data_IF_670118278390
#
_entry.id   IF_670118278390
#
_cell.length_a   1.000
_cell.length_b   1.000
_cell.length_c   1.000
_cell.angle_alpha   90.00
_cell.angle_beta   90.00
_cell.angle_gamma   90.00
#
_symmetry.space_group_name_H-M   'P 1'
#
loop_
_entity.id
_entity.type
_entity.pdbx_description
1 polymer ?
#
# COMPACT_ATOMS: atom_id res chain seq x y z
N UNK A 1 -56.35 29.91 -39.70
CA UNK A 1 -56.21 30.60 -37.71
C UNK A 1 -55.63 29.71 -37.39
N UNK A 2 -54.57 30.85 -36.44
CA UNK A 2 -53.21 30.75 -36.02
C UNK A 2 -52.80 30.16 -35.41
N UNK A 3 -51.32 29.63 -34.76
CA UNK A 3 -50.88 29.49 -33.74
C UNK A 3 -49.84 28.58 -33.45
N UNK A 4 -48.45 28.16 -33.70
CA UNK A 4 -47.31 27.99 -32.70
C UNK A 4 -47.12 26.89 -32.56
N UNK A 5 -45.95 25.77 -33.00
CA UNK A 5 -44.61 25.59 -31.86
C UNK A 5 -43.37 24.62 -32.80
N UNK A 6 -42.32 25.34 -32.79
CA UNK A 6 -40.98 25.44 -33.33
C UNK A 6 -40.79 23.44 -33.12
N UNK A 7 -40.05 22.70 -34.39
CA UNK A 7 -38.63 22.00 -34.51
C UNK A 7 -38.38 21.63 -35.87
N UNK A 8 -37.68 22.09 -35.75
CA UNK A 8 -36.47 21.76 -36.75
C UNK A 8 -36.67 21.93 -38.61
N UNK A 9 -35.77 22.77 -39.14
CA UNK A 9 -35.40 21.94 -40.76
C UNK A 9 -34.52 23.41 -41.04
N UNK A 10 -33.59 23.52 -40.33
CA UNK A 10 -32.41 23.23 -42.23
C UNK A 10 -32.33 24.09 -43.21
N UNK A 11 -30.55 24.17 -43.52
CA UNK A 11 -30.12 24.85 -44.50
C UNK A 11 -30.55 26.20 -45.05
N UNK A 12 -29.81 27.15 -45.29
CA UNK A 12 -28.01 26.92 -45.25
C UNK A 12 -28.20 28.81 -45.88
N UNK A 13 -26.45 29.14 -45.69
CA UNK A 13 -26.05 30.06 -46.84
C UNK A 13 -25.65 31.97 -45.68
N UNK A 14 -24.56 32.00 -46.10
CA UNK A 14 -23.15 32.00 -46.80
C UNK A 14 -21.82 31.89 -46.32
N UNK A 15 -20.82 31.68 -46.41
CA UNK A 15 -19.83 32.13 -47.49
C UNK A 15 -18.94 30.99 -47.65
N UNK A 16 -18.20 30.29 -48.64
CA UNK A 16 -17.62 30.91 -49.71
C UNK A 16 -15.92 31.02 -48.90
N UNK A 17 -15.77 30.07 -49.26
CA UNK A 17 -14.06 29.39 -50.00
C UNK A 17 -13.11 28.35 -49.29
N UNK A 18 -13.11 27.16 -50.12
CA UNK A 18 -12.18 26.05 -50.56
C UNK A 18 -10.61 26.62 -50.61
N UNK A 19 -9.49 25.71 -49.74
CA UNK A 19 -9.26 24.98 -50.40
C UNK A 19 -9.07 23.81 -49.79
N UNK A 20 -9.21 22.45 -50.11
CA UNK A 20 -8.99 21.23 -49.39
C UNK A 20 -7.62 21.47 -48.83
N UNK A 21 -7.37 21.48 -47.86
CA UNK A 21 -6.05 20.84 -47.29
C UNK A 21 -6.17 19.33 -46.56
N UNK A 22 -5.87 18.77 -47.62
CA UNK A 22 -5.83 17.29 -47.31
C UNK A 22 -4.95 17.33 -45.83
N UNK A 23 -5.41 16.76 -45.05
CA UNK A 23 -4.54 16.69 -43.56
C UNK A 23 -3.67 15.53 -43.78
N UNK A 24 -2.72 15.23 -44.12
CA UNK A 24 -1.83 14.17 -44.42
C UNK A 24 -1.92 14.07 -42.66
N UNK A 25 -2.74 13.46 -42.13
CA UNK A 25 -1.87 12.64 -40.59
C UNK A 25 -0.63 12.20 -40.64
N UNK A 26 0.19 12.45 -40.58
CA UNK A 26 1.81 12.18 -40.69
C UNK A 26 1.34 10.99 -39.11
N UNK A 27 1.03 10.15 -39.62
CA UNK A 27 0.75 8.64 -39.34
C UNK A 27 2.43 8.45 -38.71
N UNK A 28 2.53 8.81 -37.61
CA UNK A 28 3.62 8.30 -37.06
C UNK A 28 3.92 7.20 -36.48
N UNK A 29 4.56 6.04 -37.21
CA UNK A 29 5.20 4.72 -37.61
C UNK A 29 4.59 4.07 -36.09
N UNK A 30 3.62 2.92 -36.01
CA UNK A 30 3.69 2.43 -34.32
C UNK A 30 4.89 1.42 -34.45
N UNK A 31 5.76 2.07 -33.71
CA UNK A 31 7.03 1.25 -33.27
C UNK A 31 8.33 2.02 -32.98
N UNK A 32 8.24 3.55 -33.61
CA UNK A 32 9.41 3.87 -33.70
C UNK A 32 9.56 4.66 -32.24
N UNK A 33 7.82 4.91 -31.59
CA UNK A 33 8.53 5.99 -30.34
C UNK A 33 8.91 5.16 -29.15
N UNK A 34 8.53 4.28 -29.31
CA UNK A 34 9.21 3.43 -27.63
C UNK A 34 9.99 2.81 -27.46
N UNK A 35 10.33 2.45 -28.59
CA UNK A 35 11.34 2.02 -29.52
C UNK A 35 12.80 3.02 -28.82
N UNK A 36 12.43 3.84 -29.08
CA UNK A 36 13.43 5.44 -28.98
C UNK A 36 13.58 6.05 -27.63
N UNK A 37 12.06 5.73 -26.98
CA UNK A 37 12.21 6.00 -25.68
C UNK A 37 12.87 5.09 -24.93
N UNK A 38 12.71 4.03 -24.78
CA UNK A 38 13.48 2.71 -24.21
C UNK A 38 14.77 3.10 -24.37
N UNK A 39 15.84 3.42 -25.49
CA UNK A 39 16.93 4.21 -25.92
C UNK A 39 17.73 5.29 -24.86
N UNK A 40 16.76 6.18 -24.14
CA UNK A 40 16.39 7.21 -23.23
C UNK A 40 16.39 7.23 -22.23
N UNK A 41 16.04 6.28 -22.15
CA UNK A 41 15.86 5.83 -20.34
C UNK A 41 16.95 5.47 -19.74
N UNK A 42 17.54 5.72 -18.37
CA UNK A 42 18.21 5.50 -17.52
C UNK A 42 18.07 3.86 -17.67
N UNK A 43 19.62 3.95 -17.05
CA UNK A 43 19.26 2.28 -17.07
C UNK A 43 18.59 1.79 -15.83
N UNK A 44 18.70 0.16 -16.00
CA UNK A 44 17.46 0.12 -15.17
C UNK A 44 17.97 -0.16 -13.88
N UNK A 45 19.50 0.00 -13.69
CA UNK A 45 19.81 0.01 -11.94
C UNK A 45 19.53 1.35 -11.54
N UNK A 46 19.79 2.71 -12.32
CA UNK A 46 19.90 3.94 -11.69
C UNK A 46 18.06 3.87 -11.48
N UNK A 47 17.27 3.55 -12.30
CA UNK A 47 15.94 3.49 -12.16
C UNK A 47 15.42 2.56 -10.69
N UNK A 48 16.06 1.57 -10.66
CA UNK A 48 15.63 1.02 -9.66
C UNK A 48 15.92 2.03 -8.01
N UNK A 49 17.35 2.60 -8.29
CA UNK A 49 18.29 3.44 -7.12
C UNK A 49 17.10 4.68 -7.18
N UNK A 50 16.67 5.46 -8.45
CA UNK A 50 15.60 6.48 -8.22
C UNK A 50 14.48 5.96 -7.92
N UNK A 51 14.24 4.76 -7.52
CA UNK A 51 12.71 4.31 -7.24
C UNK A 51 13.12 3.96 -5.43
N UNK A 52 14.13 3.37 -5.48
CA UNK A 52 14.33 3.45 -4.07
C UNK A 52 14.58 5.00 -3.09
N UNK A 53 15.05 5.72 -3.52
CA UNK A 53 15.40 7.25 -3.00
C UNK A 53 14.04 7.49 -2.56
N UNK A 54 13.00 7.62 -3.87
CA UNK A 54 11.78 8.22 -3.67
C UNK A 54 10.92 8.11 -2.69
N UNK A 55 11.10 6.10 -2.51
CA UNK A 55 10.04 5.72 -1.75
C UNK A 55 10.89 5.78 0.11
N UNK A 56 12.04 5.88 0.45
CA UNK A 56 12.24 6.30 1.19
C UNK A 56 12.57 7.58 1.83
N UNK A 57 12.21 8.45 0.80
CA UNK A 57 11.99 10.02 1.08
C UNK A 57 11.01 10.32 1.25
N UNK A 58 9.80 10.15 0.36
CA UNK A 58 8.56 10.27 0.60
C UNK A 58 7.12 9.63 0.88
N UNK A 59 7.49 8.16 0.73
CA UNK A 59 6.38 7.45 1.93
C UNK A 59 7.37 7.18 3.00
N UNK A 60 8.31 6.75 3.28
CA UNK A 60 8.53 6.51 4.98
C UNK A 60 8.61 7.51 5.64
N UNK A 61 7.69 7.39 6.92
CA UNK A 61 8.28 8.02 7.96
C UNK A 61 8.62 7.86 9.12
N UNK A 62 9.76 8.48 9.29
CA UNK A 62 11.04 7.52 10.50
C UNK A 62 10.43 7.53 11.85
N UNK A 63 8.82 8.40 12.14
CA UNK A 63 8.51 8.77 13.39
C UNK A 63 7.82 7.13 14.34
N UNK A 64 7.08 6.25 12.65
CA UNK A 64 6.53 5.62 12.68
C UNK A 64 7.06 4.01 12.29
N UNK A 65 8.12 4.53 11.32
CA UNK A 65 9.01 3.37 10.25
C UNK A 65 8.12 2.58 9.33
N UNK A 66 6.89 3.34 9.14
CA UNK A 66 5.97 2.70 8.33
C UNK A 66 5.96 3.52 6.48
N UNK A 67 5.69 3.14 5.59
CA UNK A 67 5.68 3.72 4.24
C UNK A 67 4.00 3.19 4.05
N UNK A 68 3.45 4.66 3.81
CA UNK A 68 2.29 4.98 3.48
C UNK A 68 1.79 5.07 2.00
N UNK A 69 0.86 5.20 1.37
CA UNK A 69 0.18 4.47 0.39
C UNK A 69 0.04 5.72 -1.11
N UNK A 70 0.31 7.16 -0.18
CA UNK A 70 0.00 8.03 -1.58
C UNK A 70 0.43 9.48 -0.72
N UNK A 71 1.05 10.23 -2.00
CA UNK A 71 1.24 11.91 -1.47
C UNK A 71 0.04 13.15 -1.50
N UNK A 72 -0.18 13.57 -0.74
CA UNK A 72 -1.22 14.75 -1.16
C UNK A 72 -0.49 15.91 -1.28
N UNK A 73 0.76 16.25 -1.14
CA UNK A 73 1.45 17.13 -1.92
C UNK A 73 2.98 16.70 -1.98
N UNK A 74 3.85 17.26 -3.48
CA UNK A 74 4.90 17.29 -3.71
C UNK A 74 5.73 18.58 -3.07
N UNK A 75 5.13 19.37 -2.32
CA UNK A 75 5.89 20.08 -1.51
C UNK A 75 6.85 19.30 -0.84
N UNK A 76 8.05 19.51 -0.23
CA UNK A 76 9.17 19.14 0.31
C UNK A 76 8.78 18.66 1.80
N UNK A 77 8.36 18.05 2.66
CA UNK A 77 8.59 17.10 3.64
C UNK A 77 6.79 17.52 4.27
N UNK A 78 5.90 17.88 3.53
CA UNK A 78 4.65 18.07 3.41
C UNK A 78 3.31 16.58 2.66
N UNK A 79 4.27 15.69 2.26
CA UNK A 79 3.32 14.59 1.18
C UNK A 79 2.45 13.88 2.07
N UNK A 80 3.03 13.42 3.49
CA UNK A 80 1.79 12.68 4.31
C UNK A 80 1.23 13.50 5.23
N UNK A 81 0.96 15.19 5.08
CA UNK A 81 0.15 15.84 5.95
C UNK A 81 -1.83 15.48 6.10
N UNK A 82 -1.66 14.64 4.90
CA UNK A 82 -3.00 14.05 5.15
C UNK A 82 -3.39 12.93 6.06
N UNK A 83 -2.45 12.41 6.39
CA UNK A 83 -2.26 11.20 7.66
C UNK A 83 -3.54 11.34 8.34
N UNK A 84 -4.05 10.72 9.13
CA UNK A 84 -5.48 10.79 9.90
C UNK A 84 -4.97 11.47 11.28
N UNK A 85 -5.81 12.67 12.29
CA UNK A 85 -5.50 12.32 13.14
C UNK A 85 -5.95 11.23 14.44
N UNK A 86 -5.71 11.55 15.14
CA UNK A 86 -5.63 10.90 16.35
C UNK A 86 -7.70 10.75 16.39
N UNK A 87 -8.14 11.57 16.61
CA UNK A 87 -9.25 11.99 16.40
C UNK A 87 -10.55 11.30 15.75
N UNK A 88 -10.10 11.46 14.16
CA UNK A 88 -10.62 10.58 13.48
C UNK A 88 -10.09 8.94 13.29
N UNK A 89 -9.28 8.53 13.97
CA UNK A 89 -8.98 7.31 14.40
C UNK A 89 -9.99 6.86 15.39
N UNK A 90 -9.59 7.59 16.36
CA UNK A 90 -10.53 6.99 17.53
C UNK A 90 -12.33 6.46 17.50
N UNK A 91 -12.76 7.91 16.07
CA UNK A 91 -13.68 7.74 15.53
C UNK A 91 -14.21 6.49 14.62
N UNK A 92 -13.45 5.97 13.83
CA UNK A 92 -13.19 5.24 12.82
C UNK A 92 -13.60 5.61 11.76
N UNK A 93 -12.70 6.92 11.63
CA UNK A 93 -13.29 7.60 10.75
C UNK A 93 -12.40 8.18 9.29
N UNK A 94 -12.32 7.69 7.78
CA UNK A 94 -14.02 7.78 7.43
C UNK A 94 -14.35 5.96 7.25
N UNK A 95 -13.79 5.38 7.67
CA UNK A 95 -14.23 3.89 8.36
C UNK A 95 -12.79 3.42 9.02
N UNK A 96 -13.46 1.92 9.05
CA UNK A 96 -13.16 1.24 10.24
C UNK A 96 -11.79 0.37 10.01
N UNK A 97 -11.50 0.84 8.60
CA UNK A 97 -10.11 -0.41 7.81
C UNK A 97 -8.75 0.94 7.66
N UNK A 98 -9.29 2.27 7.85
CA UNK A 98 -8.73 3.96 7.51
C UNK A 98 -8.47 3.58 5.87
N UNK A 99 -9.15 3.41 5.32
CA UNK A 99 -9.54 3.20 3.78
C UNK A 99 -9.71 5.01 3.36
N UNK A 100 -9.19 5.47 2.21
CA UNK A 100 -8.89 6.93 1.77
C UNK A 100 -8.02 7.81 2.78
N UNK A 101 -7.00 6.86 4.22
CA UNK A 101 -6.30 8.45 4.63
C UNK A 101 -4.81 8.18 4.51
N UNK A 102 -4.62 6.85 3.46
CA UNK A 102 -2.84 6.79 3.05
C UNK A 102 -2.52 5.62 4.40
N UNK A 103 -2.83 4.90 5.31
CA UNK A 103 -3.05 3.66 6.34
C UNK A 103 -3.60 2.63 5.70
N UNK A 104 -3.74 2.75 4.58
CA UNK A 104 -4.68 1.17 3.75
C UNK A 104 -3.68 -0.14 4.06
N UNK A 105 -2.33 0.08 3.37
CA UNK A 105 -1.47 -0.95 2.96
C UNK A 105 -0.34 -0.85 3.40
N UNK A 106 -0.13 -0.35 5.05
CA UNK A 106 1.25 -0.28 5.50
C UNK A 106 1.99 -1.49 5.83
N UNK A 107 1.16 -2.46 6.24
CA UNK A 107 1.58 -4.24 6.31
C UNK A 107 2.34 -4.47 5.28
N UNK A 108 1.43 -4.40 3.76
CA UNK A 108 1.64 -5.09 2.55
C UNK A 108 2.79 -4.77 2.46
N UNK A 109 3.23 -2.66 2.72
CA UNK A 109 3.87 -2.09 2.12
C UNK A 109 5.31 -2.49 2.82
N UNK A 110 5.36 -2.27 4.25
CA UNK A 110 6.41 -3.13 4.70
C UNK A 110 7.03 -4.40 4.69
N UNK A 111 6.16 -5.09 4.47
CA UNK A 111 6.02 -6.71 4.19
C UNK A 111 6.84 -7.17 2.75
N UNK A 112 6.58 -6.14 1.71
CA UNK A 112 7.02 -5.96 0.53
C UNK A 112 7.96 -5.52 0.44
N UNK A 113 8.68 -4.22 1.00
CA UNK A 113 9.97 -3.49 1.53
C UNK A 113 10.75 -4.82 2.45
N UNK A 114 10.53 -5.08 3.28
CA UNK A 114 11.28 -6.08 4.24
C UNK A 114 12.13 -7.32 2.77
N UNK A 115 11.29 -7.77 2.20
CA UNK A 115 11.63 -8.61 1.04
C UNK A 115 12.71 -8.10 0.26
N UNK A 116 12.41 -6.52 -0.69
CA UNK A 116 13.29 -5.55 -1.09
C UNK A 116 14.59 -5.80 -0.72
N UNK A 117 14.76 -5.26 0.77
CA UNK A 117 15.67 -5.08 1.69
C UNK A 117 16.74 -6.41 1.67
N UNK A 118 15.99 -7.61 1.59
CA UNK A 118 16.77 -8.79 1.74
C UNK A 118 17.72 -9.10 0.93
N UNK A 119 16.51 -8.99 -0.53
CA UNK A 119 16.79 -9.40 -1.66
C UNK A 119 18.06 -8.46 -2.47
N UNK A 120 18.03 -7.07 -1.83
CA UNK A 120 18.89 -6.31 -2.54
C UNK A 120 20.30 -6.22 -1.85
N UNK A 121 20.49 -6.97 -0.51
CA UNK A 121 20.99 -7.46 0.55
C UNK A 121 21.68 -8.60 0.05
N UNK A 122 21.31 -9.48 -0.78
CA UNK A 122 21.77 -10.56 -1.33
C UNK A 122 22.62 -10.55 -2.90
N UNK A 123 22.03 -9.56 -3.52
CA UNK A 123 22.83 -9.14 -4.65
C UNK A 123 24.06 -8.44 -4.33
N UNK A 124 23.46 -6.90 -3.70
CA UNK A 124 25.29 -6.33 -3.32
C UNK A 124 25.65 -6.40 -2.75
N UNK A 125 25.44 -7.13 -1.03
CA UNK A 125 26.14 -7.22 0.27
C UNK A 125 25.77 -5.83 1.22
N UNK A 126 25.72 -4.62 0.44
CA UNK A 126 25.56 -3.59 0.78
C UNK A 126 25.05 -3.86 2.24
N UNK A 127 26.42 -3.25 3.20
CA UNK A 127 25.87 -3.25 5.07
C UNK A 127 24.47 -1.97 5.07
N UNK A 128 24.45 -1.13 4.86
CA UNK A 128 24.26 -0.10 4.96
C UNK A 128 22.02 -0.24 4.87
N UNK A 129 22.11 -1.89 4.17
CA UNK A 129 21.07 -2.22 4.14
C UNK A 129 20.65 -3.17 5.59
N UNK A 130 21.38 -2.80 6.25
CA UNK A 130 20.93 -3.41 7.62
C UNK A 130 20.41 -2.23 8.45
N UNK A 131 20.74 -1.55 8.52
CA UNK A 131 19.79 -0.07 9.15
C UNK A 131 17.98 -0.39 8.34
N UNK A 132 18.26 -0.17 7.10
CA UNK A 132 17.20 0.04 6.29
C UNK A 132 16.18 -1.65 6.74
N UNK A 133 16.61 -2.76 7.16
CA UNK A 133 16.00 -4.15 7.79
C UNK A 133 15.38 -3.68 9.25
N UNK A 134 16.20 -2.89 10.04
CA UNK A 134 15.95 -2.66 11.30
C UNK A 134 14.87 -2.06 11.10
N UNK A 135 14.55 -0.90 10.24
CA UNK A 135 13.86 0.30 10.69
C UNK A 135 12.55 -0.61 9.82
N UNK A 136 12.41 -0.86 8.57
CA UNK A 136 11.23 -1.66 8.28
C UNK A 136 10.72 -2.83 9.21
N UNK A 137 11.06 -3.43 10.26
CA UNK A 137 11.16 -4.49 11.33
C UNK A 137 10.72 -3.60 12.79
N UNK A 138 10.72 -2.54 12.74
CA UNK A 138 10.81 -1.70 13.57
C UNK A 138 9.16 -1.39 13.75
N UNK A 139 8.64 -0.68 12.31
CA UNK A 139 7.39 -0.71 12.35
C UNK A 139 6.24 -1.85 11.98
N UNK A 140 6.84 -2.85 11.76
CA UNK A 140 5.48 -3.91 11.58
C UNK A 140 5.59 -4.35 13.09
N UNK A 141 6.95 -4.25 14.25
CA UNK A 141 6.72 -4.67 15.29
C UNK A 141 6.08 -3.87 16.40
N UNK A 142 5.63 -2.12 16.14
CA UNK A 142 5.00 -1.13 16.51
C UNK A 142 3.85 -1.46 16.26
N UNK A 143 3.48 -1.98 14.71
CA UNK A 143 1.81 -2.26 14.46
C UNK A 143 1.45 -3.37 15.01
N UNK A 144 2.28 -4.70 15.36
CA UNK A 144 1.69 -5.88 16.14
C UNK A 144 1.81 -5.44 17.59
N UNK A 145 2.23 -4.65 18.14
CA UNK A 145 2.88 -4.36 19.40
C UNK A 145 2.06 -3.73 20.41
N UNK A 146 1.70 -2.12 19.65
CA UNK A 146 1.65 -1.07 20.36
C UNK A 146 0.08 -0.85 20.94
N UNK A 147 -0.55 -1.39 20.21
CA UNK A 147 -2.28 -1.11 20.54
C UNK A 147 -2.32 -2.21 21.86
N UNK A 148 -1.33 -3.56 22.06
CA UNK A 148 -2.04 -4.34 23.21
C UNK A 148 -2.77 -5.56 23.10
N UNK A 149 -3.08 -5.96 21.77
CA UNK A 149 -3.94 -7.00 21.16
C UNK A 149 -3.33 -7.99 20.78
N UNK A 150 -2.76 -9.12 21.89
CA UNK A 150 -1.78 -10.33 20.86
C UNK A 150 -2.19 -11.00 19.92
N UNK A 151 -1.47 -11.00 18.81
CA UNK A 151 -1.61 -11.31 17.34
C UNK A 151 -2.42 -10.79 16.88
N UNK A 152 -2.62 -9.47 16.93
CA UNK A 152 -3.57 -8.57 16.21
C UNK A 152 -2.21 -7.86 15.41
N UNK A 153 -2.87 -7.99 14.09
CA UNK A 153 -1.48 -7.11 12.88
C UNK A 153 -2.46 -5.90 12.59
N UNK A 154 -2.33 -4.64 13.06
CA UNK A 154 -2.62 -3.03 12.67
C UNK A 154 -2.29 -3.26 10.92
N UNK A 155 -2.99 -2.28 10.48
CA UNK A 155 -2.30 -2.03 8.97
C UNK A 155 -1.31 -0.52 9.02
N UNK A 156 -1.60 -0.19 10.36
CA UNK A 156 -0.28 0.67 11.02
C UNK A 156 -0.80 1.35 12.10
N UNK A 157 -0.65 2.62 12.76
CA UNK A 157 -0.17 3.15 13.89
C UNK A 157 -0.05 4.65 13.85
N UNK A 158 -1.18 5.32 14.75
CA UNK A 158 -0.89 6.38 14.63
C UNK A 158 0.51 7.65 14.68
N UNK A 159 0.59 8.19 14.05
CA UNK A 159 2.03 9.11 14.00
C UNK A 159 2.33 9.90 15.52
N UNK A 160 0.97 10.37 16.09
CA UNK A 160 0.75 10.96 17.48
C UNK A 160 0.79 10.65 18.56
N UNK A 161 0.03 9.43 18.42
CA UNK A 161 0.47 8.65 19.88
C UNK A 161 1.42 7.74 19.75
N UNK A 162 1.92 7.15 18.28
CA UNK A 162 2.22 5.72 18.28
C UNK A 162 2.01 4.36 18.77
N UNK A 163 0.56 4.57 19.00
CA UNK A 163 -0.23 3.30 19.41
C UNK A 163 -1.68 3.16 19.59
N UNK A 164 -2.30 3.75 18.66
CA UNK A 164 -3.54 4.28 18.20
C UNK A 164 -3.90 3.71 17.02
N UNK A 165 -4.94 3.09 16.09
CA UNK A 165 -4.99 1.80 15.50
C UNK A 165 -6.27 2.07 15.32
N UNK A 166 -6.73 1.67 13.76
CA UNK A 166 -7.68 1.51 12.87
C UNK A 166 -8.14 0.00 13.52
N UNK A 167 -9.04 -0.31 13.99
CA UNK A 167 -9.09 -1.47 14.24
C UNK A 167 -9.48 -2.66 13.28
N UNK A 168 -9.74 -2.84 12.35
CA UNK A 168 -9.94 -3.27 10.87
C UNK A 168 -8.71 -3.57 10.46
N UNK A 169 -8.21 -4.81 10.00
CA UNK A 169 -7.71 -5.37 8.98
C UNK A 169 -7.57 -6.05 7.92
N UNK A 170 -6.96 -6.80 7.53
CA UNK A 170 -6.92 -7.72 6.13
C UNK A 170 -6.03 -9.16 6.26
N UNK A 171 -6.44 -9.94 5.05
CA UNK A 171 -5.52 -11.26 5.28
C UNK A 171 -4.26 -10.89 4.41
N UNK A 172 -4.46 -9.96 3.59
CA UNK A 172 -2.94 -9.45 2.67
C UNK A 172 -2.11 -8.85 3.59
N UNK A 173 -2.86 -8.31 4.72
CA UNK A 173 -1.70 -7.71 5.53
C UNK A 173 -0.47 -8.42 6.14
N UNK A 174 -1.27 -9.09 6.97
CA UNK A 174 -1.03 -10.57 7.46
C UNK A 174 0.09 -11.41 6.13
N UNK A 175 -0.31 -11.68 5.70
CA UNK A 175 0.33 -12.56 4.51
C UNK A 175 1.54 -11.78 3.92
N UNK A 176 1.75 -10.67 3.97
CA UNK A 176 3.29 -10.17 3.71
C UNK A 176 3.67 -9.44 4.49
N UNK A 177 3.44 -9.17 5.54
CA UNK A 177 4.23 -9.28 6.86
C UNK A 177 4.70 -10.30 7.44
N UNK A 178 3.38 -11.36 7.47
CA UNK A 178 4.66 -12.67 8.15
C UNK A 178 5.66 -13.32 6.76
N UNK A 179 5.56 -12.94 5.54
CA UNK A 179 6.22 -13.47 4.63
C UNK A 179 7.78 -12.26 4.56
N UNK A 180 7.41 -11.59 5.08
CA UNK A 180 8.63 -10.18 4.73
C UNK A 180 9.46 -10.58 6.77
N UNK A 181 8.61 -11.13 7.56
CA UNK A 181 8.99 -11.19 9.08
C UNK A 181 9.95 -12.87 8.39
N UNK A 182 9.40 -13.53 7.94
CA UNK A 182 10.06 -14.65 7.72
C UNK A 182 11.51 -14.85 6.85
N UNK A 183 11.53 -13.87 5.90
CA UNK A 183 12.53 -13.45 5.53
C UNK A 183 13.32 -12.96 5.51
N UNK A 184 13.26 -11.77 6.72
CA UNK A 184 14.30 -11.41 7.13
C UNK A 184 15.03 -12.26 8.73
N UNK A 185 14.28 -12.70 9.24
CA UNK A 185 14.94 -13.45 10.33
C UNK A 185 15.69 -14.98 9.67
N UNK A 186 15.33 -14.91 8.48
CA UNK A 186 16.90 -16.02 7.63
C UNK A 186 17.63 -15.67 6.99
N UNK A 187 17.81 -13.91 7.36
CA UNK A 187 18.26 -13.75 6.48
C UNK A 187 19.56 -13.39 6.88
N UNK A 188 21.28 -13.00 7.27
CA UNK A 188 22.52 -12.45 7.62
C UNK A 188 22.18 -10.81 8.04
N UNK A 189 21.01 -10.06 7.63
CA UNK A 189 20.74 -9.07 8.16
C UNK A 189 20.58 -8.49 9.28
N UNK A 190 19.24 -9.98 9.86
CA UNK A 190 18.71 -10.52 11.24
C UNK A 190 19.47 -10.69 12.77
N UNK A 191 19.47 -9.92 13.56
CA UNK A 191 20.67 -10.23 14.56
C UNK A 191 19.34 -11.49 15.72
N UNK A 192 20.41 -12.59 16.56
CA UNK A 192 19.39 -13.07 17.03
C UNK A 192 18.19 -12.90 18.17
N UNK A 193 18.75 -11.31 18.82
CA UNK A 193 17.74 -10.91 19.52
C UNK A 193 16.41 -10.45 18.33
N UNK A 194 16.71 -9.88 17.37
CA UNK A 194 15.61 -9.82 16.51
C UNK A 194 14.42 -11.08 15.97
N UNK A 195 15.28 -11.89 15.78
CA UNK A 195 14.62 -13.13 15.59
C UNK A 195 13.79 -13.66 16.84
N UNK A 196 14.72 -13.56 17.94
CA UNK A 196 13.53 -14.13 18.88
C UNK A 196 12.21 -13.07 18.91
N UNK A 197 12.31 -11.77 18.77
CA UNK A 197 11.20 -10.69 18.64
C UNK A 197 10.02 -11.00 17.36
N UNK A 198 10.94 -12.15 16.75
CA UNK A 198 9.80 -12.08 15.23
C UNK A 198 9.05 -13.53 15.45
N UNK A 199 9.51 -14.46 16.06
CA UNK A 199 9.35 -15.59 16.57
C UNK A 199 8.24 -15.22 17.79
N UNK A 200 8.61 -14.38 18.65
CA UNK A 200 7.32 -13.92 19.41
C UNK A 200 5.88 -13.12 18.89
N UNK A 201 6.19 -12.39 17.50
CA UNK A 201 5.21 -11.94 17.06
C UNK A 201 4.14 -12.67 15.91
N UNK A 202 4.90 -13.93 15.62
CA UNK A 202 4.41 -15.09 14.60
C UNK A 202 3.77 -16.02 15.05
N UNK A 203 3.94 -16.35 16.44
CA UNK A 203 3.99 -16.96 17.48
C UNK A 203 2.13 -16.40 18.12
N UNK A 204 2.07 -15.02 18.52
CA UNK A 204 0.77 -14.43 18.84
C UNK A 204 0.33 -14.75 17.26
N UNK A 205 0.44 -14.37 16.34
CA UNK A 205 -0.50 -14.31 15.24
C UNK A 205 -1.00 -15.69 14.86
N UNK A 206 -0.25 -16.93 15.15
CA UNK A 206 -0.62 -17.95 15.19
C UNK A 206 -1.77 -18.74 15.85
N UNK A 207 -1.16 -18.14 17.11
CA UNK A 207 -2.26 -18.42 18.61
C UNK A 207 -3.58 -17.81 18.08
N UNK A 208 -3.64 -16.16 17.72
CA UNK A 208 -4.93 -15.82 17.39
C UNK A 208 -5.75 -16.21 16.17
N UNK A 209 -5.12 -16.83 15.18
CA UNK A 209 -5.54 -17.35 13.66
C UNK A 209 -6.45 -18.87 14.44
N UNK A 210 -5.69 -19.43 14.93
CA UNK A 210 -5.90 -21.17 15.52
C UNK A 210 -7.46 -20.62 16.23
N UNK A 211 -7.21 -19.61 17.23
CA UNK A 211 -8.36 -19.33 18.58
C UNK A 211 -9.60 -18.48 17.53
N UNK A 212 -9.39 -17.86 16.60
CA UNK A 212 -10.33 -16.84 15.55
C UNK A 212 -10.89 -17.12 14.24
N UNK A 213 -9.91 -17.95 13.43
CA UNK A 213 -10.22 -18.77 11.96
C UNK A 213 -11.32 -19.78 12.55
N UNK A 214 -12.66 -19.60 12.94
CA UNK A 214 -13.39 -20.65 13.64
C UNK A 214 -14.29 -20.48 12.45
N UNK A 215 -15.18 -21.50 12.51
CA UNK A 215 -17.16 -21.41 11.90
C UNK A 215 -17.87 -20.80 12.30
N UNK A 216 -17.87 -20.31 14.01
CA UNK A 216 -18.21 -19.70 14.61
C UNK A 216 -17.99 -18.50 14.79
N UNK A 217 -16.66 -18.12 13.98
CA UNK A 217 -16.52 -16.24 13.54
C UNK A 217 -16.35 -16.30 12.32
N UNK A 218 -17.15 -17.29 11.37
CA UNK A 218 -16.96 -17.20 9.68
C UNK A 218 -16.24 -17.47 9.34
N UNK A 219 -14.75 -17.55 9.84
CA UNK A 219 -13.67 -18.08 9.32
C UNK A 219 -12.74 -16.60 9.07
N UNK A 220 -13.12 -15.67 10.14
CA UNK A 220 -12.58 -14.37 10.15
C UNK A 220 -11.44 -14.55 11.44
N UNK A 221 -10.59 -13.58 11.20
CA UNK A 221 -9.39 -13.54 12.21
C UNK A 221 -10.10 -12.01 13.24
N UNK A 222 -10.94 -11.85 13.24
CA UNK A 222 -11.67 -10.83 13.80
C UNK A 222 -10.81 -9.61 13.81
N UNK A 223 -11.85 -8.36 14.01
CA UNK A 223 -10.95 -6.98 14.12
C UNK A 223 -10.06 -6.91 15.45
N UNK A 224 -9.55 -5.71 15.79
CA UNK A 224 -8.81 -5.52 17.09
C UNK A 224 -9.75 -5.76 18.39
N UNK A 225 -10.54 -5.43 18.42
CA UNK A 225 -11.48 -5.00 19.42
C UNK A 225 -12.58 -6.69 19.52
N UNK A 226 -12.59 -7.42 18.50
CA UNK A 226 -12.66 -8.65 18.48
C UNK A 226 -14.45 -9.20 17.98
N UNK A 227 -14.53 -8.10 17.49
CA UNK A 227 -16.15 -7.84 16.23
C UNK A 227 -15.41 -8.62 15.15
N UNK A 228 -16.31 -8.96 14.28
CA UNK A 228 -16.09 -9.62 12.75
C UNK A 228 -15.77 -7.71 11.89
N UNK A 229 -15.31 -7.93 11.04
CA UNK A 229 -15.33 -7.35 9.89
C UNK A 229 -16.02 -7.37 9.50
N UNK A 230 -16.52 -5.60 9.28
CA UNK A 230 -18.27 -5.22 8.39
C UNK A 230 -17.65 -5.65 6.96
N UNK A 231 -16.51 -5.60 6.24
CA UNK A 231 -15.92 -6.23 4.90
C UNK A 231 -15.67 -7.57 4.71
N UNK A 232 -15.72 -8.26 5.70
CA UNK A 232 -15.15 -9.26 5.31
C UNK A 232 -13.57 -9.94 5.21
N UNK A 233 -13.09 -8.56 4.90
CA UNK A 233 -11.50 -8.57 4.55
C UNK A 233 -10.45 -9.39 5.20
N UNK A 234 -10.64 -9.45 6.81
CA UNK A 234 -10.32 -10.52 8.02
C UNK A 234 -10.49 -11.88 7.40
N UNK A 235 -11.75 -12.15 6.32
CA UNK A 235 -12.16 -13.86 6.47
C UNK A 235 -10.89 -14.47 5.88
N UNK A 236 -10.54 -15.55 5.87
CA UNK A 236 -8.86 -16.18 5.79
C UNK A 236 -9.96 -17.73 5.31
N UNK A 237 -10.63 -18.08 5.36
CA UNK A 237 -11.35 -19.11 4.45
C UNK A 237 -12.87 -18.64 3.90
N UNK A 238 -13.15 -19.84 2.99
CA UNK A 238 -14.42 -20.16 1.74
C UNK A 238 -14.58 -18.46 1.36
N UNK A 239 -13.21 -18.01 1.24
CA UNK A 239 -13.40 -16.45 -0.08
C UNK A 239 -13.40 -16.76 -1.08
N UNK A 240 -13.99 -15.65 -2.02
CA UNK A 240 -13.37 -15.20 -3.55
C UNK A 240 -11.98 -15.86 -4.31
N UNK A 241 -12.38 -16.01 -5.37
CA UNK A 241 -10.99 -16.89 -5.91
C UNK A 241 -9.92 -15.91 -5.87
N UNK A 242 -10.16 -14.47 -6.28
CA UNK A 242 -9.54 -13.40 -6.14
C UNK A 242 -8.55 -13.07 -4.83
N UNK A 243 -9.12 -14.06 -3.98
CA UNK A 243 -8.87 -13.23 -2.56
C UNK A 243 -7.76 -14.91 -1.47
N UNK A 244 -8.21 -15.83 -2.71
CA UNK A 244 -7.29 -16.18 -2.43
C UNK A 244 -5.74 -16.92 -2.39
N UNK A 245 -5.42 -15.78 -3.16
CA UNK A 245 -4.05 -15.30 -3.55
C UNK A 245 -3.58 -13.99 -2.43
N UNK A 246 -4.45 -13.42 -1.65
CA UNK A 246 -4.04 -12.09 -1.40
C UNK A 246 -3.24 -12.48 0.36
#
# INVERSE_FOLDING_TARGET
MPIAMSRATLLFLFAFCLPIRLLIAEEAAPGQSQAEAALKAPPVEDRIEGLWDVTWERFYLPRTHLFYDYLSSYAPGRGLDHLPSLDEMLREFPNDCGYDTGMEDGMISAGVMMSLVVDKYAVTGDEALRQSAKDVFAGIKLSATAHGVPGFLARAVSADDLKTIYPSTSRDQYTHAVHGMWLYSRSPLCSPETRTEIGEILSAVADRMTATVIEANNYDSLRADGARAVRGNSRMWHVKGHEVAR
#
